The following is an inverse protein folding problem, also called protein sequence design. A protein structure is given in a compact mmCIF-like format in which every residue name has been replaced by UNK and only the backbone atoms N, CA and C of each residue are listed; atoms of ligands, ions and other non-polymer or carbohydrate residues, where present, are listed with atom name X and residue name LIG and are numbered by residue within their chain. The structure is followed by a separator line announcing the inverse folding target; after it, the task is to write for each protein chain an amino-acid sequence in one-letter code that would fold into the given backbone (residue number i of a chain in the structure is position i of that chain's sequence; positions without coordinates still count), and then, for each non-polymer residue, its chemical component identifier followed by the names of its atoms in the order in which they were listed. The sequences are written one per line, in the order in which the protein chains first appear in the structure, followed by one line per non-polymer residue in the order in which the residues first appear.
data_IF_059759518696
#
_entry.id   IF_059759518696
#
_cell.length_a   1.000
_cell.length_b   1.000
_cell.length_c   1.000
_cell.angle_alpha   90.00
_cell.angle_beta   90.00
_cell.angle_gamma   90.00
#
_symmetry.space_group_name_H-M   'P 1'
#
loop_
_entity.id
_entity.type
_entity.pdbx_description
1 polymer ?
#
# COMPACT_ATOMS: atom_id res chain seq x y z
N UNK A 1 -2.88 40.98 52.90
CA UNK A 1 -4.06 40.01 51.87
C UNK A 1 -3.57 39.87 50.79
N UNK A 2 -2.96 39.32 49.91
CA UNK A 2 -2.18 39.28 49.00
C UNK A 2 -2.96 38.02 48.03
N UNK A 3 -3.81 37.55 47.56
CA UNK A 3 -4.49 36.48 46.79
C UNK A 3 -3.08 35.93 45.50
N UNK A 4 -3.01 34.78 45.60
CA UNK A 4 -2.02 34.70 44.74
C UNK A 4 -2.81 33.97 43.49
N UNK A 5 -2.56 34.53 42.54
CA UNK A 5 -3.24 34.81 41.06
C UNK A 5 -2.14 34.00 39.85
N UNK A 6 -1.68 32.60 39.85
CA UNK A 6 -0.98 31.96 39.43
C UNK A 6 -1.57 30.36 39.11
N UNK A 7 -2.43 30.55 38.25
CA UNK A 7 -2.81 29.46 37.70
C UNK A 7 -4.09 29.45 36.44
N UNK A 8 -3.52 30.20 35.11
CA UNK A 8 -3.83 29.77 34.26
C UNK A 8 -2.91 30.03 32.76
N UNK A 9 -1.87 29.06 33.02
CA UNK A 9 -0.96 28.90 31.92
C UNK A 9 -1.07 27.48 31.31
N UNK A 10 -2.07 26.76 31.35
CA UNK A 10 -2.59 25.36 30.76
C UNK A 10 -2.22 25.54 29.43
N UNK A 11 -1.26 24.95 28.81
CA UNK A 11 -0.90 24.63 27.88
C UNK A 11 -1.72 24.76 26.38
N UNK A 12 -0.79 25.80 25.44
CA UNK A 12 -0.89 25.38 23.95
C UNK A 12 -0.25 24.42 23.34
N UNK A 13 -1.46 23.36 22.39
CA UNK A 13 -0.50 22.13 21.89
C UNK A 13 0.63 22.52 21.50
N UNK A 14 1.66 21.83 22.36
CA UNK A 14 3.13 21.85 21.10
C UNK A 14 2.61 21.69 19.36
N UNK A 15 1.96 21.05 19.19
CA UNK A 15 1.66 20.57 17.32
C UNK A 15 0.43 21.75 16.82
N UNK A 16 0.71 22.94 16.29
CA UNK A 16 0.00 23.61 15.29
C UNK A 16 0.15 22.21 13.92
N UNK A 17 -0.67 21.72 13.83
CA UNK A 17 -0.82 21.01 12.61
C UNK A 17 -1.52 21.88 11.77
N UNK A 18 -0.81 22.66 10.51
CA UNK A 18 -1.40 22.78 9.31
C UNK A 18 -3.08 22.33 8.86
N UNK A 19 -3.79 23.74 8.92
CA UNK A 19 -5.10 22.96 8.99
C UNK A 19 -5.34 22.85 7.35
N UNK A 20 -5.15 21.29 7.07
CA UNK A 20 -5.05 20.73 5.84
C UNK A 20 -6.87 21.26 5.18
N UNK A 21 -7.13 21.45 4.49
CA UNK A 21 -8.42 20.84 3.78
C UNK A 21 -9.45 19.57 4.14
N UNK A 22 -9.76 20.08 5.24
CA UNK A 22 -10.87 18.55 6.03
C UNK A 22 -11.56 18.50 4.93
N UNK A 23 -11.26 17.01 3.84
CA UNK A 23 -11.59 16.42 3.18
C UNK A 23 -13.22 15.40 3.87
N UNK A 24 -14.25 15.54 3.47
CA UNK A 24 -15.17 14.61 4.68
C UNK A 24 -15.59 13.80 3.71
N UNK A 25 -15.23 12.40 4.65
CA UNK A 25 -15.49 10.93 3.85
C UNK A 25 -16.97 10.27 4.87
N UNK A 26 -17.64 10.25 4.08
CA UNK A 26 -19.27 10.43 5.06
C UNK A 26 -18.81 8.27 4.99
N UNK A 27 -19.83 7.65 5.83
CA UNK A 27 -19.78 5.81 5.61
C UNK A 27 -20.27 5.94 4.11
N UNK A 28 -20.99 6.41 3.58
CA UNK A 28 -21.31 5.73 1.91
C UNK A 28 -20.18 6.19 1.04
N UNK A 29 -19.27 7.13 1.41
CA UNK A 29 -17.83 7.55 0.78
C UNK A 29 -17.36 6.68 1.07
N UNK A 30 -16.82 5.44 2.39
CA UNK A 30 -16.00 4.70 2.88
C UNK A 30 -16.26 3.55 1.67
N UNK A 31 -17.51 2.89 2.20
CA UNK A 31 -18.11 1.79 1.38
C UNK A 31 -18.03 2.08 -0.18
N UNK A 32 -18.32 3.06 -0.71
CA UNK A 32 -17.82 2.96 -2.10
C UNK A 32 -16.25 2.90 -2.75
N UNK A 33 -15.43 3.67 -1.67
CA UNK A 33 -14.45 3.03 -1.83
C UNK A 33 -13.82 1.60 -1.61
N UNK A 34 -14.15 1.65 -0.33
CA UNK A 34 -13.89 0.05 -0.22
C UNK A 34 -14.61 -0.97 -1.65
N UNK A 35 -15.61 -0.64 -2.01
CA UNK A 35 -15.92 -1.02 -3.75
C UNK A 35 -14.86 -1.43 -4.47
N UNK A 36 -14.84 0.15 -4.86
CA UNK A 36 -13.12 0.54 -5.91
C UNK A 36 -11.89 -0.09 -5.43
N UNK A 37 -11.63 -0.39 -4.06
CA UNK A 37 -10.30 -1.39 -4.15
C UNK A 37 -10.84 -2.48 -4.34
N UNK A 38 -11.75 -3.23 -4.08
CA UNK A 38 -12.26 -4.54 -4.26
C UNK A 38 -12.18 -4.81 -6.05
N UNK A 39 -12.73 -3.54 -6.81
CA UNK A 39 -13.19 -4.13 -8.36
C UNK A 39 -12.40 -2.49 -8.68
N UNK A 40 -11.16 -1.90 -8.79
CA UNK A 40 -10.98 -0.77 -9.29
C UNK A 40 -11.28 -0.56 -10.70
N UNK A 41 -11.25 -1.14 -11.75
CA UNK A 41 -12.20 -0.51 -13.13
C UNK A 41 -13.48 -1.45 -13.04
N UNK A 42 -14.55 -1.57 -11.81
CA UNK A 42 -16.02 -2.08 -12.18
C UNK A 42 -16.40 -0.53 -12.94
N UNK A 43 -17.46 -0.76 -13.59
CA UNK A 43 -18.39 0.32 -13.64
C UNK A 43 -18.94 0.91 -12.63
N UNK A 44 -19.42 2.21 -12.63
CA UNK A 44 -20.47 2.93 -11.18
C UNK A 44 -21.68 2.42 -11.37
N UNK A 45 -22.06 1.73 -12.37
CA UNK A 45 -23.47 0.87 -12.03
C UNK A 45 -23.26 -0.90 -11.63
N UNK A 46 -21.98 -1.69 -11.62
CA UNK A 46 -21.74 -2.84 -10.97
C UNK A 46 -21.37 -2.65 -9.60
N UNK A 47 -20.59 -0.99 -9.11
CA UNK A 47 -20.68 -0.62 -7.79
C UNK A 47 -21.36 -0.27 -7.46
N UNK A 48 -23.03 0.31 -7.80
CA UNK A 48 -24.30 0.62 -7.59
C UNK A 48 -25.06 -0.69 -7.24
N UNK A 49 -25.32 -1.55 -8.34
CA UNK A 49 -25.67 -2.77 -7.35
C UNK A 49 -25.00 -3.36 -6.24
N UNK A 50 -23.80 -3.54 -6.30
CA UNK A 50 -23.37 -4.21 -5.27
C UNK A 50 -23.07 -3.68 -4.12
N UNK A 51 -23.22 -1.99 -3.87
CA UNK A 51 -23.53 -1.84 -2.30
C UNK A 51 -24.97 -0.70 -2.18
N UNK A 52 -26.09 -1.51 -3.24
CA UNK A 52 -27.52 -0.90 -3.21
C UNK A 52 -27.33 0.56 -3.57
N UNK A 53 -27.10 1.34 -4.25
CA UNK A 53 -27.30 3.10 -4.59
C UNK A 53 -27.44 3.12 -5.91
N UNK A 54 -27.81 3.91 -6.53
CA UNK A 54 -28.21 4.05 -8.02
C UNK A 54 -26.71 4.95 -8.38
N UNK A 55 -26.13 4.50 -9.51
CA UNK A 55 -25.54 4.79 -11.04
C UNK A 55 -24.43 6.04 -10.35
N UNK A 56 -25.82 7.04 -10.81
CA UNK A 56 -25.38 8.24 -10.46
C UNK A 56 -25.04 9.16 -9.23
N UNK A 57 -25.67 8.33 -8.14
CA UNK A 57 -24.97 8.56 -6.87
C UNK A 57 -23.34 8.06 -6.67
N UNK A 58 -23.25 7.03 -7.51
CA UNK A 58 -22.13 6.22 -7.14
C UNK A 58 -20.77 7.32 -7.74
N UNK A 59 -21.20 7.34 -9.24
CA UNK A 59 -20.42 8.37 -10.16
C UNK A 59 -20.35 9.50 -9.54
N UNK A 60 -21.14 10.32 -9.45
CA UNK A 60 -20.92 11.85 -8.28
C UNK A 60 -20.01 11.54 -7.01
N UNK A 61 -20.24 10.50 -6.17
CA UNK A 61 -19.67 10.41 -5.29
C UNK A 61 -17.98 10.16 -5.43
N UNK A 62 -17.52 8.91 -6.70
CA UNK A 62 -16.22 9.03 -6.73
C UNK A 62 -15.46 9.58 -7.53
N UNK A 63 -16.32 10.23 -8.68
CA UNK A 63 -15.74 11.18 -9.55
C UNK A 63 -15.04 12.26 -7.95
N UNK A 64 -15.80 12.88 -7.92
CA UNK A 64 -15.32 13.55 -6.65
C UNK A 64 -14.12 13.28 -5.86
N UNK A 65 -14.33 12.10 -5.14
CA UNK A 65 -13.14 11.56 -4.60
C UNK A 65 -12.11 11.64 -5.05
N UNK A 66 -12.14 11.24 -6.89
CA UNK A 66 -10.97 10.76 -7.42
C UNK A 66 -10.47 12.38 -8.18
N UNK A 67 -11.63 13.78 -8.45
CA UNK A 67 -10.31 15.11 -8.24
C UNK A 67 -10.11 15.87 -7.29
N UNK A 68 -10.81 15.44 -6.46
CA UNK A 68 -9.95 16.14 -4.88
C UNK A 68 -8.76 15.28 -4.29
N UNK A 69 -8.34 14.35 -5.54
CA UNK A 69 -7.27 13.78 -5.19
C UNK A 69 -7.20 12.46 -3.59
N UNK A 70 -8.51 12.20 -2.94
CA UNK A 70 -8.97 11.67 -2.08
C UNK A 70 -8.68 10.22 -2.51
N UNK A 71 -8.96 9.88 -3.84
CA UNK A 71 -8.68 8.41 -4.08
C UNK A 71 -8.13 8.52 -5.46
N UNK A 72 -6.91 7.65 -5.56
CA UNK A 72 -6.40 7.32 -6.90
C UNK A 72 -6.36 5.59 -7.47
N UNK A 73 -6.68 5.15 -8.41
CA UNK A 73 -6.69 4.64 -9.44
C UNK A 73 -5.96 4.23 -10.06
N UNK A 74 -5.09 3.66 -9.80
CA UNK A 74 -3.17 2.97 -10.43
C UNK A 74 -3.43 1.36 -10.59
N UNK A 75 -2.32 0.84 -11.67
CA UNK A 75 -2.45 -0.01 -11.24
C UNK A 75 -0.54 -0.72 -11.13
N UNK A 76 -0.07 -1.34 -9.97
CA UNK A 76 1.42 -2.03 -10.01
C UNK A 76 1.58 -3.27 -10.74
N UNK A 77 2.74 -3.19 -10.97
CA UNK A 77 3.39 -4.86 -11.65
C UNK A 77 3.26 -5.74 -10.32
N UNK A 78 2.97 -6.59 -10.76
CA UNK A 78 3.97 -8.36 -10.23
C UNK A 78 5.39 -8.48 -10.42
N UNK A 79 5.69 -7.96 -10.02
CA UNK A 79 7.72 -7.59 -10.08
C UNK A 79 8.06 -9.10 -10.03
N UNK A 80 7.87 -10.01 -9.47
CA UNK A 80 8.32 -11.03 -9.51
C UNK A 80 7.60 -12.00 -11.19
N UNK A 81 6.58 -11.50 -11.09
CA UNK A 81 5.98 -12.08 -12.36
C UNK A 81 6.39 -11.47 -13.64
N UNK A 82 6.69 -10.33 -13.69
CA UNK A 82 7.05 -9.53 -15.16
C UNK A 82 8.40 -9.63 -15.01
N UNK A 83 9.05 -10.10 -14.02
CA UNK A 83 10.82 -9.88 -14.57
C UNK A 83 11.20 -8.72 -14.21
N UNK A 84 10.46 -7.92 -13.23
CA UNK A 84 10.97 -6.82 -12.91
C UNK A 84 11.84 -6.83 -11.84
N UNK A 85 12.15 -8.20 -11.29
CA UNK A 85 12.62 -8.51 -10.07
C UNK A 85 11.68 -8.73 -8.89
N UNK A 86 13.30 -8.46 -7.49
CA UNK A 86 12.60 -9.23 -6.36
C UNK A 86 12.03 -8.07 -5.44
N UNK A 87 10.89 -7.92 -4.44
CA UNK A 87 11.25 -7.06 -3.70
C UNK A 87 11.96 -7.27 -2.46
N UNK A 88 12.36 -6.37 -1.79
CA UNK A 88 13.34 -5.98 -0.85
C UNK A 88 12.91 -4.56 0.29
N UNK A 89 12.70 -5.76 1.24
CA UNK A 89 12.54 -4.36 2.15
C UNK A 89 13.96 -4.08 3.18
N UNK A 90 13.83 -2.66 3.55
CA UNK A 90 15.09 -2.16 4.01
C UNK A 90 14.89 -1.65 5.48
N UNK A 91 15.34 -1.43 6.41
CA UNK A 91 15.23 -1.08 7.51
C UNK A 91 16.65 -0.09 7.74
N UNK A 92 16.29 1.39 7.92
CA UNK A 92 17.46 2.33 7.55
C UNK A 92 17.60 3.43 9.17
N UNK A 93 18.14 3.06 9.72
CA UNK A 93 18.63 4.15 10.50
C UNK A 93 19.19 5.09 9.79
N UNK A 94 19.37 6.77 10.55
CA UNK A 94 19.62 7.56 9.98
C UNK A 94 19.83 8.42 11.58
N UNK A 95 20.75 8.92 11.00
CA UNK A 95 21.70 10.53 11.73
C UNK A 95 20.03 11.55 12.09
N UNK A 96 20.43 11.41 13.99
CA UNK A 96 19.15 12.53 14.11
C UNK A 96 19.35 13.84 13.37
N UNK A 97 17.93 13.70 12.92
CA UNK A 97 17.50 15.56 12.28
C UNK A 97 17.49 15.29 10.76
N UNK A 98 17.79 14.09 10.09
CA UNK A 98 18.46 13.57 8.40
C UNK A 98 17.14 13.13 7.83
N UNK A 99 16.22 12.35 9.30
CA UNK A 99 15.27 11.18 8.17
C UNK A 99 14.29 11.54 7.38
N UNK A 100 13.67 12.94 7.60
CA UNK A 100 13.08 13.89 6.53
C UNK A 100 13.99 13.68 4.62
N UNK A 101 14.66 13.94 5.10
CA UNK A 101 15.54 13.92 3.64
C UNK A 101 16.06 12.94 3.21
N UNK A 102 16.34 11.74 4.11
CA UNK A 102 16.70 10.31 4.14
C UNK A 102 15.34 9.87 2.73
N UNK A 103 14.59 9.85 4.02
CA UNK A 103 13.05 9.24 3.35
C UNK A 103 13.09 10.18 1.99
N UNK A 104 12.70 11.30 1.78
CA UNK A 104 12.89 12.01 0.24
C UNK A 104 13.76 11.59 -0.49
N UNK A 105 15.06 11.08 -0.45
CA UNK A 105 16.05 10.71 -1.49
C UNK A 105 15.66 9.24 -1.90
N UNK A 106 15.23 8.75 -0.68
CA UNK A 106 14.78 6.87 -0.88
C UNK A 106 13.45 6.95 -1.74
N UNK A 107 12.27 8.28 -1.36
CA UNK A 107 11.39 8.00 -2.31
C UNK A 107 11.14 8.65 -3.80
N UNK A 108 12.38 9.44 -3.92
CA UNK A 108 12.62 9.61 -5.77
C UNK A 108 13.34 8.48 -6.11
N UNK A 109 13.54 7.83 -5.81
CA UNK A 109 14.31 6.25 -6.45
C UNK A 109 12.95 5.85 -7.10
N UNK A 110 13.69 5.83 -8.73
CA UNK A 110 12.35 4.72 -9.34
C UNK A 110 12.33 2.86 -8.98
N UNK A 111 13.37 3.11 -8.57
CA UNK A 111 13.23 0.90 -7.82
C UNK A 111 12.87 1.33 -6.81
N UNK A 112 12.03 2.38 -6.00
CA UNK A 112 11.56 2.12 -4.70
C UNK A 112 10.27 1.84 -4.83
N UNK A 113 9.40 1.46 -4.22
CA UNK A 113 7.79 1.11 -4.14
C UNK A 113 7.14 1.99 -2.39
N UNK A 114 7.87 1.51 -1.55
CA UNK A 114 7.16 2.62 -0.49
C UNK A 114 8.42 2.97 -0.15
N UNK A 115 8.05 4.36 1.28
CA UNK A 115 9.13 5.21 1.97
C UNK A 115 8.19 5.37 3.11
N UNK A 116 8.36 4.69 4.23
CA UNK A 116 7.30 5.29 5.45
C UNK A 116 8.46 5.82 6.64
N UNK A 117 8.15 6.77 7.55
CA UNK A 117 8.85 6.62 8.90
C UNK A 117 8.14 6.11 9.98
N UNK A 118 9.29 5.32 10.59
CA UNK A 118 8.77 4.38 11.57
C UNK A 118 9.19 4.98 12.70
N UNK A 119 8.08 4.56 13.52
CA UNK A 119 8.60 4.46 15.08
C UNK A 119 9.97 3.53 15.81
N UNK A 120 10.28 3.30 16.57
CA UNK A 120 11.19 1.90 17.34
C UNK A 120 12.37 2.09 16.50
N UNK A 121 13.29 0.88 16.46
CA UNK A 121 14.65 0.51 16.32
C UNK A 121 15.07 1.17 14.46
N UNK A 122 14.30 1.38 13.99
CA UNK A 122 14.55 2.02 12.47
C UNK A 122 13.31 3.51 12.33
N UNK A 123 14.54 4.12 12.05
CA UNK A 123 13.88 5.40 11.60
C UNK A 123 12.44 5.27 10.08
N UNK A 124 13.12 4.87 9.32
CA UNK A 124 12.82 4.57 7.83
C UNK A 124 12.00 3.36 7.38
N UNK A 125 11.19 2.86 7.11
CA UNK A 125 10.96 1.68 6.28
C UNK A 125 10.79 2.12 5.11
N UNK A 126 11.72 0.96 4.13
CA UNK A 126 11.56 1.24 2.57
C UNK A 126 11.24 -0.35 1.88
N UNK A 127 10.62 -0.31 0.73
CA UNK A 127 10.84 -1.18 -0.27
C UNK A 127 10.94 -1.04 -1.28
N UNK A 128 11.86 -1.27 -1.70
CA UNK A 128 12.17 -1.31 -3.05
C UNK A 128 12.90 -2.83 -4.10
N UNK A 129 12.52 -2.85 -5.49
CA UNK A 129 12.58 -3.71 -6.58
C UNK A 129 14.15 -3.85 -6.91
N UNK A 130 14.69 -4.87 -6.79
CA UNK A 130 16.06 -5.43 -7.32
C UNK A 130 15.51 -6.53 -8.40
N UNK A 131 16.23 -6.30 -9.51
CA UNK A 131 15.95 -7.35 -10.62
C UNK A 131 17.20 -8.09 -10.12
N UNK A 132 17.90 -8.36 -10.07
CA UNK A 132 19.52 -9.35 -9.70
C UNK A 132 19.87 -9.18 -8.10
N UNK A 133 20.70 -9.66 -7.75
CA UNK A 133 21.74 -9.93 -6.50
C UNK A 133 22.67 -9.33 -6.69
N UNK A 134 23.48 -9.14 -8.51
CA UNK A 134 24.25 -8.04 -8.52
C UNK A 134 23.93 -6.50 -8.20
N UNK A 135 22.51 -6.42 -8.32
CA UNK A 135 21.88 -5.19 -8.70
C UNK A 135 21.57 -4.79 -6.87
N UNK A 136 21.06 -5.82 -6.68
CA UNK A 136 21.22 -5.38 -5.52
C UNK A 136 22.27 -4.97 -4.21
N UNK A 137 23.14 -5.82 -4.92
CA UNK A 137 24.23 -5.42 -4.08
C UNK A 137 24.84 -4.12 -4.43
N UNK A 138 24.80 -3.45 -5.72
CA UNK A 138 25.08 -2.31 -5.55
C UNK A 138 24.06 -1.17 -5.49
N UNK A 139 23.19 -1.89 -5.62
CA UNK A 139 22.04 -0.52 -4.31
C UNK A 139 22.39 -0.52 -3.16
N UNK A 140 22.84 -1.46 -2.39
CA UNK A 140 22.96 -1.40 -1.09
C UNK A 140 24.12 -0.79 -0.68
N UNK A 141 25.30 -1.09 -1.56
CA UNK A 141 26.73 -1.00 -1.31
C UNK A 141 27.17 0.62 -1.88
N UNK A 142 26.50 1.36 -2.54
CA UNK A 142 27.02 2.21 -3.07
C UNK A 142 25.61 3.40 -3.24
N UNK A 143 24.54 2.91 -3.79
CA UNK A 143 23.67 3.94 -4.11
C UNK A 143 22.73 4.18 -2.88
N UNK A 144 22.21 3.27 -1.70
CA UNK A 144 21.41 3.69 -0.46
C UNK A 144 22.45 4.16 0.88
N UNK A 145 23.94 3.60 0.06
CA UNK A 145 24.52 4.00 1.89
C UNK A 145 25.11 5.33 1.47
N UNK A 146 25.55 5.66 0.36
CA UNK A 146 25.92 7.45 -0.13
C UNK A 146 24.95 7.87 0.39
N UNK A 147 23.71 7.96 0.42
CA UNK A 147 22.74 8.96 0.78
C UNK A 147 23.66 9.52 2.32
N UNK A 148 23.17 10.95 2.47
CA UNK A 148 24.01 11.44 3.51
C UNK A 148 22.96 11.48 4.51
N UNK A 149 23.27 10.90 5.58
CA UNK A 149 22.74 10.73 6.94
C UNK A 149 22.32 9.49 7.03
N UNK A 150 22.65 8.64 6.22
CA UNK A 150 22.17 7.07 6.22
C UNK A 150 22.98 6.62 7.31
N UNK A 151 23.07 5.96 8.56
CA UNK A 151 23.98 5.43 9.39
C UNK A 151 24.07 3.35 8.88
N UNK A 152 22.93 2.99 9.45
CA UNK A 152 22.66 1.53 9.11
C UNK A 152 21.56 1.17 7.84
N UNK A 153 21.90 0.06 7.65
CA UNK A 153 20.79 -0.38 7.08
C UNK A 153 20.48 -1.80 7.47
N UNK A 154 19.02 -2.43 7.55
CA UNK A 154 19.19 -3.78 7.40
C UNK A 154 18.32 -4.58 6.32
N UNK A 155 18.62 -5.32 5.46
CA UNK A 155 17.99 -5.98 4.28
C UNK A 155 17.09 -6.92 4.51
N UNK A 156 16.03 -7.46 4.25
CA UNK A 156 15.20 -8.30 4.38
C UNK A 156 14.50 -8.67 2.89
N UNK A 157 15.31 -9.83 2.02
CA UNK A 157 14.43 -10.09 0.97
C UNK A 157 13.31 -10.87 0.79
N UNK A 158 12.30 -10.68 0.28
CA UNK A 158 11.14 -11.14 -0.06
C UNK A 158 10.76 -12.62 -0.97
N UNK A 159 10.61 -13.76 0.17
CA UNK A 159 10.80 -15.09 -0.28
C UNK A 159 9.31 -15.27 -1.02
N UNK A 160 7.95 -15.23 -0.47
CA UNK A 160 6.54 -15.55 -0.82
C UNK A 160 5.94 -14.31 -0.16
N UNK A 161 4.51 -13.96 -0.75
CA UNK A 161 3.56 -12.59 0.05
C UNK A 161 2.59 -13.45 -0.38
N UNK A 162 1.96 -13.38 0.58
CA UNK A 162 0.90 -14.01 0.85
C UNK A 162 -0.38 -12.99 1.21
N UNK A 163 -0.02 -11.98 1.02
CA UNK A 163 -1.12 -10.59 0.40
C UNK A 163 -0.25 -9.58 0.25
N UNK A 164 -0.73 -8.39 -0.94
CA UNK A 164 -0.43 -7.46 -1.38
C UNK A 164 -1.42 -6.43 -0.72
N UNK A 165 -0.95 -5.35 -1.05
CA UNK A 165 -1.54 -4.11 -1.12
C UNK A 165 -2.47 -3.84 -2.03
N UNK A 166 -2.33 -4.33 -2.98
CA UNK A 166 -3.51 -4.41 -4.37
C UNK A 166 -4.65 -5.34 -3.72
N UNK A 167 -4.55 -6.58 -2.88
CA UNK A 167 -5.83 -7.12 -2.78
C UNK A 167 -6.23 -6.92 -1.46
N UNK A 168 -5.91 -5.81 -0.70
CA UNK A 168 -6.22 -5.49 0.69
C UNK A 168 -7.62 -4.32 -0.02
N UNK A 169 -8.83 -4.42 0.58
CA UNK A 169 -9.75 -3.11 1.09
C UNK A 169 -10.22 -2.77 2.18
N UNK A 170 -10.44 -1.47 2.61
CA UNK A 170 -10.62 -1.11 3.90
C UNK A 170 -12.47 -1.90 4.26
N UNK A 171 -12.53 -2.55 5.50
CA UNK A 171 -13.80 -3.52 5.90
C UNK A 171 -15.35 -2.84 6.29
N UNK A 172 -15.52 -2.07 4.86
CA UNK A 172 -16.87 -1.03 5.37
C UNK A 172 -17.73 -2.42 4.44
N UNK A 173 -17.58 -3.42 3.44
CA UNK A 173 -18.33 -3.81 2.69
C UNK A 173 -18.98 -5.60 3.46
N UNK A 174 -20.24 -5.55 3.53
CA UNK A 174 -20.18 -7.38 3.46
C UNK A 174 -19.78 -8.54 2.50
N UNK A 175 -20.16 -9.53 3.14
CA UNK A 175 -19.56 -10.84 2.81
C UNK A 175 -20.38 -11.04 1.18
N UNK A 176 -21.53 -10.40 0.93
CA UNK A 176 -22.50 -10.38 0.17
C UNK A 176 -22.16 -9.36 -1.34
N UNK A 177 -21.91 -8.32 -0.67
CA UNK A 177 -21.52 -7.14 -1.64
C UNK A 177 -19.59 -7.23 -2.39
N UNK A 178 -18.70 -8.43 -1.22
CA UNK A 178 -17.50 -8.34 -1.84
C UNK A 178 -18.03 -9.38 -2.99
N UNK A 179 -18.83 -10.55 -2.37
CA UNK A 179 -18.86 -11.82 -3.57
C UNK A 179 -19.01 -11.00 -5.48
N UNK A 180 -20.31 -10.40 -5.50
CA UNK A 180 -20.89 -9.17 -6.22
C UNK A 180 -19.68 -9.07 -7.25
N UNK A 181 -18.78 -8.04 -6.04
CA UNK A 181 -17.52 -7.71 -6.63
C UNK A 181 -16.73 -8.18 -7.58
N UNK A 182 -16.22 -9.34 -6.50
CA UNK A 182 -15.21 -10.33 -6.95
C UNK A 182 -15.90 -11.34 -8.55
N UNK A 183 -15.37 -11.20 -9.55
CA UNK A 183 -15.45 -12.25 -10.38
C UNK A 183 -14.46 -13.55 -9.95
N UNK A 184 -15.16 -14.55 -9.13
CA UNK A 184 -14.54 -15.73 -8.91
C UNK A 184 -13.11 -15.85 -8.20
N UNK A 185 -12.73 -17.18 -7.97
CA UNK A 185 -11.37 -17.00 -7.29
C UNK A 185 -10.28 -17.00 -8.10
N UNK A 186 -9.57 -15.93 -7.89
CA UNK A 186 -7.87 -16.33 -8.39
C UNK A 186 -7.45 -16.86 -9.62
N UNK A 187 -7.08 -16.80 -11.04
CA UNK A 187 -6.26 -17.99 -11.44
C UNK A 187 -5.53 -18.51 -10.64
N UNK A 188 -5.06 -19.45 -10.73
CA UNK A 188 -3.53 -20.23 -9.72
C UNK A 188 -2.88 -19.86 -10.82
N UNK A 189 -1.40 -18.91 -10.14
CA UNK A 189 -0.65 -18.26 -10.69
C UNK A 189 0.46 -19.50 -10.48
N UNK A 190 0.77 -19.81 -12.20
CA UNK A 190 2.09 -20.17 -12.90
C UNK A 190 2.53 -18.99 -12.82
N UNK A 191 4.27 -18.96 -12.44
CA UNK A 191 4.80 -18.04 -12.43
C UNK A 191 4.76 -17.33 -14.31
N UNK A 192 4.90 -16.44 -14.84
CA UNK A 192 4.60 -16.14 -16.35
C UNK A 192 6.28 -15.84 -16.31
N UNK A 193 7.23 -16.87 -17.08
CA UNK A 193 8.33 -16.84 -17.34
C UNK A 193 8.85 -15.79 -18.75
N UNK A 194 7.61 -15.52 -19.56
CA UNK A 194 8.23 -14.45 -20.60
C UNK A 194 8.06 -12.90 -20.33
N UNK A 195 7.92 -12.72 -19.35
CA UNK A 195 7.75 -11.40 -18.50
C UNK A 195 6.62 -10.72 -19.19
N UNK A 196 6.91 -9.36 -19.85
CA UNK A 196 6.07 -8.34 -20.96
C UNK A 196 6.59 -7.99 -22.02
N UNK A 197 5.83 -8.37 -22.95
CA UNK A 197 6.35 -7.70 -24.50
C UNK A 197 6.29 -6.16 -24.58
N UNK A 198 7.21 -5.60 -25.20
CA UNK A 198 7.23 -3.94 -25.26
C UNK A 198 5.57 -3.44 -25.38
N UNK A 199 4.97 -3.83 -26.24
CA UNK A 199 3.33 -3.41 -26.09
C UNK A 199 2.54 -3.61 -24.84
N UNK A 200 3.06 -4.55 -23.79
CA UNK A 200 1.99 -5.02 -22.77
C UNK A 200 2.75 -4.15 -21.89
N UNK A 201 4.59 -3.34 -21.56
CA UNK A 201 4.94 -2.69 -20.75
C UNK A 201 4.12 -1.43 -21.30
N UNK A 202 4.13 -0.84 -22.32
CA UNK A 202 3.82 0.31 -22.42
C UNK A 202 2.11 0.91 -22.06
N UNK A 203 1.42 -0.51 -22.00
CA UNK A 203 -0.16 -0.28 -21.85
C UNK A 203 -0.04 -0.66 -19.85
N UNK A 204 0.69 -1.13 -19.53
CA UNK A 204 1.52 -1.08 -17.75
C UNK A 204 1.66 0.12 -17.59
N UNK A 205 2.06 1.07 -18.19
CA UNK A 205 2.96 2.35 -17.59
C UNK A 205 2.00 3.31 -17.99
N UNK A 206 1.03 2.99 -18.71
CA UNK A 206 -0.45 4.09 -18.92
C UNK A 206 -1.19 3.55 -17.85
N UNK A 207 -1.49 2.59 -17.59
CA UNK A 207 -2.69 1.94 -16.50
C UNK A 207 -2.12 1.60 -15.27
N UNK A 208 -0.52 2.28 -15.13
CA UNK A 208 0.11 2.87 -13.04
C UNK A 208 0.03 4.20 -13.35
N UNK A 209 -0.35 5.15 -14.21
CA UNK A 209 -0.39 6.46 -14.12
C UNK A 209 -2.26 6.90 -14.03
N UNK A 210 -2.94 6.02 -14.87
CA UNK A 210 -4.37 5.88 -14.45
C UNK A 210 -5.03 4.91 -14.83
N UNK A 211 -5.57 3.92 -13.50
CA UNK A 211 -5.50 2.52 -13.49
C UNK A 211 -7.09 2.27 -13.98
N UNK A 212 -8.05 3.48 -14.17
CA UNK A 212 -9.41 3.72 -14.76
C UNK A 212 -9.38 4.32 -16.33
N UNK A 213 -7.78 4.14 -17.25
CA UNK A 213 -7.70 4.63 -18.35
C UNK A 213 -8.62 3.80 -19.67
N UNK A 214 -9.31 5.03 -20.40
CA UNK A 214 -10.65 3.99 -21.34
C UNK A 214 -9.71 3.35 -22.36
N UNK A 215 -10.40 1.50 -22.80
CA UNK A 215 -9.53 1.35 -23.75
C UNK A 215 -9.55 2.46 -25.32
N UNK A 216 -10.58 3.15 -25.33
CA UNK A 216 -10.44 3.80 -26.61
C UNK A 216 -8.97 4.84 -26.69
N UNK A 217 -8.59 5.08 -24.92
CA UNK A 217 -7.42 6.03 -25.62
C UNK A 217 -6.24 5.35 -25.30
N UNK A 218 -6.18 4.05 -24.53
CA UNK A 218 -4.95 3.15 -24.70
C UNK A 218 -4.96 2.70 -26.36
N UNK A 219 -5.69 2.21 -27.12
CA UNK A 219 -6.16 2.19 -28.83
C UNK A 219 -5.12 3.56 -29.04
N UNK A 220 -5.90 5.04 -28.80
CA UNK A 220 -5.15 5.88 -29.55
C UNK A 220 -3.71 6.18 -29.47
N UNK A 221 -3.29 6.05 -27.87
CA UNK A 221 -2.07 5.98 -27.50
C UNK A 221 -0.73 5.00 -28.09
N UNK A 222 -1.62 4.17 -28.57
CA UNK A 222 -0.42 3.02 -28.82
C UNK A 222 -0.51 2.39 -30.48
N UNK A 223 -1.36 3.35 -31.07
CA UNK A 223 -1.87 3.16 -32.59
C UNK A 223 -2.38 1.26 -32.62
N UNK A 224 -3.04 0.94 -31.70
CA UNK A 224 -4.01 -0.41 -32.23
C UNK A 224 -5.38 -0.24 -31.59
N UNK A 225 -6.14 -1.36 -32.18
CA UNK A 225 -7.57 -0.99 -32.09
C UNK A 225 -8.10 -1.44 -31.00
N UNK A 226 -9.29 -0.56 -30.64
CA UNK A 226 -9.59 -0.90 -29.42
C UNK A 226 -10.39 -2.49 -28.60
N UNK A 227 -10.74 -3.02 -29.78
CA UNK A 227 -10.65 -4.90 -29.30
C UNK A 227 -9.19 -5.17 -28.61
N UNK A 228 -8.01 -4.76 -29.51
CA UNK A 228 -6.87 -5.22 -29.07
C UNK A 228 -6.51 -4.66 -27.89
N UNK A 229 -7.05 -3.55 -27.50
CA UNK A 229 -6.44 -2.73 -26.13
C UNK A 229 -7.32 -3.30 -25.11
N UNK A 230 -8.51 -3.89 -24.99
CA UNK A 230 -10.10 -4.08 -24.24
C UNK A 230 -8.82 -5.49 -23.83
N UNK A 231 -8.45 -6.69 -24.72
CA UNK A 231 -7.80 -8.19 -24.96
C UNK A 231 -6.69 -7.91 -24.15
N UNK A 232 -5.90 -7.04 -24.68
CA UNK A 232 -4.42 -7.08 -23.74
C UNK A 232 -4.26 -6.57 -22.27
N UNK A 233 -4.72 -5.38 -22.20
CA UNK A 233 -5.68 -5.06 -20.71
C UNK A 233 -6.08 -6.23 -19.84
N UNK A 234 -7.40 -6.61 -20.36
CA UNK A 234 -7.99 -7.86 -19.79
C UNK A 234 -6.74 -9.18 -19.58
N UNK A 235 -6.12 -9.02 -20.61
CA UNK A 235 -4.71 -10.24 -20.45
C UNK A 235 -3.98 -10.02 -19.26
N UNK A 236 -2.94 -8.94 -19.04
CA UNK A 236 -2.38 -8.55 -17.97
C UNK A 236 -2.92 -8.83 -16.80
N UNK A 237 -3.70 -8.41 -16.89
CA UNK A 237 -5.35 -8.44 -15.60
C UNK A 237 -5.43 -9.77 -14.74
N UNK A 238 -5.77 -10.65 -15.74
CA UNK A 238 -6.04 -11.97 -15.70
C UNK A 238 -4.94 -12.71 -15.24
N UNK A 239 -3.76 -12.75 -15.84
CA UNK A 239 -2.91 -13.58 -15.58
C UNK A 239 -1.76 -12.83 -14.26
N UNK A 240 -2.57 -11.33 -13.85
CA UNK A 240 -2.07 -11.07 -12.41
C UNK A 240 -0.37 -10.63 -12.88
N UNK A 241 -0.07 -10.58 -13.88
CA UNK A 241 1.35 -9.12 -14.35
C UNK A 241 0.37 -7.67 -13.96
N UNK A 242 -0.37 -7.08 -13.93
CA UNK A 242 -0.77 -6.19 -13.71
C UNK A 242 -1.99 -6.07 -12.50
N UNK A 243 -1.97 -5.46 -11.73
CA UNK A 243 -2.48 -5.46 -10.14
C UNK A 243 -3.51 -4.23 -10.60
N UNK A 244 -4.35 -3.70 -10.58
CA UNK A 244 -5.57 -2.04 -10.99
C UNK A 244 -5.76 -1.99 -9.15
N UNK A 245 -5.78 -1.51 -8.62
CA UNK A 245 -5.61 -0.57 -7.06
C UNK A 245 -6.57 0.66 -7.21
N UNK A 246 -7.14 0.74 -6.02
CA UNK A 246 -7.40 1.94 -5.35
C UNK A 246 -6.55 2.20 -3.91
N UNK A 247 -6.03 3.50 -4.44
CA UNK A 247 -4.68 3.96 -3.03
C UNK A 247 -5.88 4.84 -2.51
N UNK A 248 -5.72 5.11 -1.39
CA UNK A 248 -6.29 6.05 -0.52
C UNK A 248 -5.46 5.78 1.00
N UNK A 249 -5.69 7.36 2.07
CA UNK A 249 -4.79 7.34 3.06
C UNK A 249 -5.60 6.47 4.11
N UNK A 250 -5.32 5.27 4.79
CA UNK A 250 -6.38 4.51 5.64
C UNK A 250 -7.01 5.82 6.94
N UNK A 251 -6.32 6.54 7.00
CA UNK A 251 -6.45 7.65 8.17
C UNK A 251 -8.28 7.92 7.37
N UNK A 252 -8.05 8.50 6.20
CA UNK A 252 -9.39 9.21 5.56
C UNK A 252 -10.56 8.27 6.12
N UNK A 253 -9.84 6.96 5.72
CA UNK A 253 -11.16 5.85 6.19
C UNK A 253 -11.78 5.34 7.79
N UNK A 254 -11.38 6.38 8.90
CA UNK A 254 -11.35 5.90 10.15
C UNK A 254 -10.40 4.99 10.15
N UNK A 255 -9.54 4.76 9.76
CA UNK A 255 -7.88 3.85 10.21
C UNK A 255 -6.71 4.59 10.44
N UNK A 256 -7.09 5.50 11.84
CA UNK A 256 -5.52 6.10 11.81
C UNK A 256 -4.72 5.76 12.63
N UNK A 257 -4.20 4.60 12.85
CA UNK A 257 -3.30 3.96 13.17
C UNK A 257 -2.57 2.84 11.73
N UNK A 258 -1.88 2.97 11.59
CA UNK A 258 -0.95 2.30 10.77
C UNK A 258 0.27 1.40 11.48
N UNK A 259 0.38 0.17 11.21
CA UNK A 259 2.00 -0.35 12.24
C UNK A 259 2.62 -1.59 10.72
N UNK A 260 3.65 -1.55 11.08
CA UNK A 260 4.41 -2.90 10.46
C UNK A 260 4.86 -3.78 11.50
N UNK A 261 4.70 -5.22 11.52
CA UNK A 261 4.61 -5.81 12.39
C UNK A 261 6.00 -6.84 11.44
N UNK A 262 6.89 -7.06 12.19
CA UNK A 262 8.35 -7.80 12.36
C UNK A 262 8.26 -9.01 13.24
N UNK A 263 7.58 -10.42 12.61
CA UNK A 263 7.29 -11.38 13.28
C UNK A 263 8.68 -12.63 12.94
N UNK A 264 9.00 -13.49 14.43
CA UNK A 264 9.74 -14.32 14.14
C UNK A 264 8.84 -15.66 14.72
N UNK A 265 8.64 -16.26 13.02
CA UNK A 265 7.96 -17.36 13.29
C UNK A 265 8.78 -19.01 13.03
N UNK A 266 8.55 -19.86 13.73
CA UNK A 266 9.07 -21.40 13.93
C UNK A 266 8.94 -21.50 11.89
N UNK A 267 10.04 -21.72 11.63
CA UNK A 267 9.37 -22.43 9.96
C UNK A 267 8.77 -23.67 9.73
N UNK A 268 8.52 -24.06 10.35
CA UNK A 268 6.85 -25.16 9.97
C UNK A 268 5.43 -24.79 10.15
N UNK A 269 5.75 -23.43 11.17
CA UNK A 269 3.89 -22.21 11.25
C UNK A 269 4.26 -21.74 10.03
N UNK A 270 5.24 -21.11 9.36
CA UNK A 270 5.36 -19.72 8.70
C UNK A 270 4.47 -19.61 7.57
N UNK A 271 3.96 -20.58 6.97
CA UNK A 271 3.19 -20.79 5.83
C UNK A 271 1.38 -20.67 6.16
N UNK A 272 1.40 -21.47 7.59
CA UNK A 272 -0.04 -21.42 8.15
C UNK A 272 -0.27 -19.72 8.66
N UNK A 273 1.03 -18.94 9.77
CA UNK A 273 0.59 -18.28 10.01
C UNK A 273 0.13 -16.88 9.57
N UNK A 274 1.07 -16.98 8.40
CA UNK A 274 1.27 -15.99 6.98
C UNK A 274 -0.25 -16.04 6.19
N UNK A 275 -0.56 -17.32 6.02
CA UNK A 275 -2.11 -17.49 5.06
C UNK A 275 -2.84 -16.52 6.37
N UNK A 276 -2.91 -16.80 7.36
CA UNK A 276 -4.33 -16.54 8.46
C UNK A 276 -4.08 -15.55 8.57
N UNK A 277 -2.94 -14.84 8.92
CA UNK A 277 -2.49 -13.40 8.80
C UNK A 277 -3.06 -12.55 7.50
N UNK A 278 -2.47 -13.35 6.41
CA UNK A 278 -3.11 -12.42 5.27
C UNK A 278 -5.01 -12.36 5.27
N UNK A 279 -5.30 -13.43 5.55
CA UNK A 279 -7.03 -13.12 5.75
C UNK A 279 -7.70 -12.49 6.65
N UNK A 280 -6.97 -11.69 7.42
CA UNK A 280 -7.26 -11.05 8.15
C UNK A 280 -7.56 -9.21 7.65
N UNK A 281 -8.71 -8.98 8.00
CA UNK A 281 -9.67 -7.35 7.03
C UNK A 281 -8.65 -6.02 7.76
N UNK A 282 -8.06 -6.23 8.92
CA UNK A 282 -6.66 -5.18 9.12
C UNK A 282 -5.61 -5.18 8.73
N UNK A 283 -5.24 -6.63 7.79
CA UNK A 283 -3.73 -6.79 7.46
C UNK A 283 -4.19 -6.55 6.01
N UNK A 284 -2.88 -5.40 5.45
CA UNK A 284 -2.76 -4.78 4.30
C UNK A 284 -2.29 -5.59 3.26
N UNK A 285 -0.74 -5.81 4.30
CA UNK A 285 0.08 -6.74 3.26
C UNK A 285 0.95 -7.67 4.21
N UNK A 286 1.47 -9.22 3.91
CA UNK A 286 2.29 -10.23 4.64
C UNK A 286 2.66 -10.98 3.73
N UNK A 287 3.73 -11.19 4.00
CA UNK A 287 4.80 -11.50 3.26
C UNK A 287 6.17 -12.24 4.19
N UNK A 288 6.66 -13.55 3.68
CA UNK A 288 8.15 -13.81 4.45
C UNK A 288 8.91 -13.59 3.85
N UNK A 289 9.94 -13.55 4.40
CA UNK A 289 10.97 -12.75 4.38
C UNK A 289 12.45 -13.48 4.88
N UNK A 290 13.79 -12.81 4.34
CA UNK A 290 14.75 -13.19 4.96
C UNK A 290 15.18 -12.54 6.48
N UNK A 291 16.31 -12.86 6.96
CA UNK A 291 16.52 -11.98 8.27
C UNK A 291 16.09 -12.95 9.05
N UNK A 292 16.25 -11.81 10.18
CA UNK A 292 16.07 -12.02 11.70
C UNK A 292 14.42 -12.38 11.69
N UNK A 293 13.19 -11.67 11.31
CA UNK A 293 12.23 -11.83 11.47
C UNK A 293 11.72 -12.50 9.85
N UNK A 294 10.83 -13.75 10.28
CA UNK A 294 10.86 -14.41 8.92
C UNK A 294 9.43 -14.16 8.09
N UNK A 295 8.47 -12.87 8.72
CA UNK A 295 6.87 -12.64 8.37
C UNK A 295 7.22 -10.98 8.70
N UNK A 296 7.17 -10.25 7.12
CA UNK A 296 6.41 -8.93 7.50
C UNK A 296 5.33 -9.06 7.48
N UNK A 297 4.20 -8.01 8.57
CA UNK A 297 2.86 -7.88 8.66
C UNK A 297 2.35 -6.25 8.37
N UNK A 298 1.75 -5.58 7.65
CA UNK A 298 1.56 -4.17 7.65
C UNK A 298 0.03 -3.92 7.85
N UNK A 299 -0.26 -3.36 9.22
CA UNK A 299 -1.26 -3.88 10.04
C UNK A 299 -1.91 -2.16 9.57
N UNK A 300 -3.20 -1.91 9.76
CA UNK A 300 -4.02 -0.71 10.13
C UNK A 300 -5.27 -1.00 11.18
N UNK A 301 -5.49 0.00 11.93
CA UNK A 301 -6.52 -0.33 12.90
C UNK A 301 -6.93 1.27 13.46
N UNK A 302 -8.15 1.09 13.89
CA UNK A 302 -9.36 2.78 14.19
C UNK A 302 -8.42 3.34 15.17
N UNK A 303 -7.45 3.00 15.97
CA UNK A 303 -7.21 3.48 17.15
C UNK A 303 -5.96 2.57 17.51
N UNK A 304 -5.60 2.91 18.73
CA UNK A 304 -4.30 2.09 19.24
C UNK A 304 -4.83 1.04 20.23
N UNK A 305 -5.87 1.25 20.52
CA UNK A 305 -6.60 -0.18 21.22
C UNK A 305 -7.40 -1.31 19.72
N UNK A 306 -7.52 -0.58 19.29
CA UNK A 306 -7.49 -1.68 18.27
C UNK A 306 -6.59 -2.70 17.35
N UNK A 307 -5.43 -1.85 17.70
CA UNK A 307 -3.84 -2.43 17.59
C UNK A 307 -3.79 -3.10 18.44
N UNK A 308 -4.04 -2.85 19.95
CA UNK A 308 -3.65 -3.70 20.91
C UNK A 308 -4.52 -5.33 21.04
N UNK A 309 -5.79 -4.90 20.78
CA UNK A 309 -6.58 -5.89 20.51
C UNK A 309 -6.15 -6.91 19.23
N UNK A 310 -5.89 -6.63 18.24
CA UNK A 310 -4.89 -7.46 17.33
C UNK A 310 -3.78 -7.85 17.55
N UNK A 311 -3.14 -7.36 18.51
CA UNK A 311 -2.02 -8.00 18.58
C UNK A 311 -2.59 -8.89 19.58
N UNK A 312 -3.27 -8.76 20.87
CA UNK A 312 -3.35 -9.76 21.83
C UNK A 312 -4.34 -11.29 21.14
N UNK A 313 -5.49 -10.56 20.25
CA UNK A 313 -6.42 -11.53 19.86
C UNK A 313 -6.45 -11.70 18.82
N UNK A 314 -5.49 -11.87 17.40
CA UNK A 314 -4.94 -12.60 16.50
C UNK A 314 -3.50 -12.79 16.73
N UNK A 315 -2.60 -12.04 16.73
CA UNK A 315 -1.29 -12.20 17.20
C UNK A 315 -0.61 -13.16 17.98
N UNK A 316 -1.33 -12.96 18.82
CA UNK A 316 -0.91 -13.65 20.46
C UNK A 316 -1.56 -15.36 20.44
N UNK A 317 -2.07 -15.72 19.62
CA UNK A 317 -2.97 -16.85 19.41
C UNK A 317 -2.16 -18.08 18.36
N UNK A 318 -1.09 -17.37 17.52
CA UNK A 318 -0.29 -18.64 17.14
C UNK A 318 1.09 -18.89 17.78
N UNK A 319 0.91 -19.68 18.98
CA UNK A 319 2.38 -20.55 19.12
C UNK A 319 3.27 -20.48 18.86
N UNK A 320 3.78 -20.61 17.70
CA UNK A 320 4.31 -20.34 16.37
C UNK A 320 5.44 -19.16 16.16
N UNK A 321 4.58 -18.26 16.92
CA UNK A 321 5.22 -16.61 16.67
C UNK A 321 6.24 -16.65 18.30
N UNK A 322 7.78 -16.26 18.23
CA UNK A 322 8.36 -16.82 18.67
C UNK A 322 8.53 -14.86 19.54
N UNK A 323 8.93 -14.43 18.46
CA UNK A 323 9.15 -12.68 18.84
C UNK A 323 8.34 -11.91 18.01
N UNK A 324 8.33 -10.25 18.31
CA UNK A 324 7.55 -9.71 17.55
C UNK A 324 7.91 -8.20 17.90
N UNK A 325 8.16 -7.25 17.21
CA UNK A 325 8.64 -5.80 17.02
C UNK A 325 7.37 -5.28 16.23
N UNK A 326 6.84 -4.29 17.05
CA UNK A 326 5.75 -3.35 16.21
C UNK A 326 6.39 -2.21 16.32
N UNK A 327 6.07 -2.04 15.26
CA UNK A 327 6.76 -0.36 14.99
C UNK A 327 5.09 0.48 13.97
N UNK A 328 5.21 1.94 14.30
CA UNK A 328 4.36 2.44 14.04
C UNK A 328 4.87 3.22 12.51
N UNK A 329 3.31 3.40 11.64
CA UNK A 329 4.15 4.71 10.33
C UNK A 329 3.47 5.84 10.82
N UNK A 330 4.53 6.94 10.92
CA UNK A 330 4.09 8.04 11.65
C UNK A 330 3.92 8.80 10.64
N UNK A 331 4.79 8.30 9.34
CA UNK A 331 4.27 9.02 7.96
C UNK A 331 4.53 8.30 6.48
N UNK A 332 3.89 8.13 5.70
CA UNK A 332 4.57 7.70 4.55
C UNK A 332 4.58 8.95 3.31
N UNK A 333 5.65 8.40 2.96
CA UNK A 333 6.15 9.54 1.48
C UNK A 333 6.22 9.02 0.19
N UNK A 334 6.10 7.43 0.50
CA UNK A 334 6.08 7.15 -1.47
C UNK A 334 4.76 5.35 -0.88
N UNK A 335 4.14 5.41 -1.38
CA UNK A 335 2.97 3.81 -1.86
C UNK A 335 2.62 3.22 -2.85
N UNK A 336 3.35 2.39 -3.56
CA UNK A 336 3.22 1.55 -4.66
C UNK A 336 3.79 2.35 -5.83
N UNK A 337 4.66 3.21 -5.86
CA UNK A 337 5.14 4.52 -6.60
C UNK A 337 4.57 5.95 -7.02
N UNK A 338 3.44 5.77 -6.26
CA UNK A 338 2.96 6.87 -5.86
C UNK A 338 3.29 8.03 -4.84
N UNK A 339 3.83 9.16 -4.85
CA UNK A 339 4.71 10.23 -4.17
C UNK A 339 3.53 10.62 -3.56
N UNK A 340 3.87 10.88 -2.08
CA UNK A 340 2.77 11.86 -1.25
C UNK A 340 3.21 13.19 -0.97
N UNK A 341 2.37 13.92 -1.28
CA UNK A 341 2.72 15.47 -0.70
C UNK A 341 2.02 16.10 0.39
N UNK A 342 2.27 16.07 1.69
CA UNK A 342 1.59 16.22 2.72
C UNK A 342 1.10 14.97 3.13
N UNK A 343 0.71 14.92 4.20
CA UNK A 343 -0.65 14.06 5.38
C UNK A 343 -1.34 13.63 4.70
N UNK A 344 -2.09 14.17 3.86
CA UNK A 344 -3.42 13.46 3.62
C UNK A 344 -3.74 13.47 2.08
N UNK A 345 -2.92 14.08 1.21
CA UNK A 345 -3.00 14.41 -0.36
C UNK A 345 -2.26 13.40 -1.02
N UNK A 346 -2.74 13.08 -2.21
CA UNK A 346 -1.22 12.51 -3.63
C UNK A 346 -1.04 13.60 -4.32
N UNK A 347 0.30 13.47 -4.66
CA UNK A 347 0.64 14.38 -5.61
C UNK A 347 -0.17 13.48 -7.09
N UNK A 348 -0.17 14.64 -8.24
CA UNK A 348 -0.22 14.05 -9.48
C UNK A 348 1.04 13.77 -9.58
N UNK A 349 1.82 12.56 -9.72
CA UNK A 349 2.79 12.49 -10.84
C UNK A 349 2.82 13.83 -12.23
N UNK A 350 4.14 14.13 -12.78
CA UNK A 350 3.84 14.85 -13.37
C UNK A 350 3.73 13.88 -14.94
#
# INVERSE_FOLDING_TARGET
MHSDDRNSQISRPIFTIPTLKRVQVDVLDRRLVAALQVSPRASWGEIGRAVGEHERTVARRLQRLIADGVVRVTAIYDDLRTGHGRPVHLHVQVRPGTAAQVAKALADRPDTRSVYSLTGAADIGCELVSPSREDLHRILSAQVSDIDGVLQTQTQVVLHTFRTVAEWHAPYLTERELAELRPGPPPECLPDEEGLSPLEQEIAELLAADGRIAFTTVAERLDVSVPTARRRVTSLIERRLLLPRAEVEPALLGLEVEAMLWLKVRPHGLDLVGQQLAGHPNVRYCAATTGTHSLIVQVVAAHEAALYRFMTGVVGRHDEITDVDLTLITRAYKRGHLHKSGLLTMEKTP
#
